data_IF_696327275849
#
_entry.id   IF_696327275849
#
_cell.length_a   1.000
_cell.length_b   1.000
_cell.length_c   1.000
_cell.angle_alpha   90.00
_cell.angle_beta   90.00
_cell.angle_gamma   90.00
#
_symmetry.space_group_name_H-M   'P 1'
#
loop_
_entity.id
_entity.type
_entity.pdbx_description
1 polymer ?
#
# COMPACT_ATOMS: atom_id res chain seq x y z
N UNK A 1 -12.05 -3.35 2.31
CA UNK A 1 -10.72 -4.05 1.33
C UNK A 1 -11.65 -4.55 0.10
N UNK A 2 -11.81 -4.37 -1.30
CA UNK A 2 -12.42 -5.59 -2.34
C UNK A 2 -11.83 -6.69 -1.82
N UNK A 3 -12.93 -7.65 -1.85
CA UNK A 3 -13.10 -9.45 -1.16
C UNK A 3 -11.90 -9.61 -2.62
N UNK A 4 -11.15 -10.45 -2.69
CA UNK A 4 -10.11 -11.16 -3.49
C UNK A 4 -11.16 -12.03 -4.69
N UNK A 5 -11.11 -11.84 -5.98
CA UNK A 5 -11.71 -12.34 -6.52
C UNK A 5 -11.62 -14.13 -7.00
N UNK A 6 -10.48 -14.19 -6.27
CA UNK A 6 -10.94 -16.05 -5.87
C UNK A 6 -10.36 -16.04 -4.05
N UNK A 7 -11.49 -16.42 -3.55
CA UNK A 7 -11.04 -16.36 -2.19
C UNK A 7 -10.66 -17.85 -1.62
N UNK A 8 -9.79 -17.91 -0.51
CA UNK A 8 -9.30 -19.31 0.32
C UNK A 8 -10.07 -20.10 0.44
N UNK A 9 -11.53 -19.83 0.93
CA UNK A 9 -12.36 -21.08 1.22
C UNK A 9 -12.60 -21.92 -0.80
N UNK A 10 -13.03 -20.95 -1.66
CA UNK A 10 -13.35 -21.58 -3.05
C UNK A 10 -11.93 -22.21 -3.36
N UNK A 11 -10.76 -21.69 -3.27
CA UNK A 11 -9.60 -22.15 -4.00
C UNK A 11 -8.96 -24.01 -3.02
N UNK A 12 -9.55 -23.93 -1.81
CA UNK A 12 -9.27 -25.10 -0.49
C UNK A 12 -10.21 -26.20 -0.63
N UNK A 13 -11.86 -26.11 -1.18
CA UNK A 13 -12.36 -27.09 -1.57
C UNK A 13 -12.21 -27.56 -3.03
N UNK A 14 -11.90 -27.07 -4.22
CA UNK A 14 -11.49 -27.06 -5.38
C UNK A 14 -9.71 -27.83 -5.38
N UNK A 15 -9.04 -27.32 -4.57
CA UNK A 15 -7.55 -27.86 -5.33
C UNK A 15 -7.33 -29.25 -4.81
N UNK A 16 -7.95 -29.61 -3.69
CA UNK A 16 -7.73 -31.22 -3.45
C UNK A 16 -8.53 -32.13 -4.58
N UNK A 17 -9.20 -31.50 -5.66
CA UNK A 17 -10.24 -32.53 -6.31
C UNK A 17 -9.47 -32.32 -7.97
N UNK A 18 -8.35 -31.36 -8.00
CA UNK A 18 -7.65 -31.06 -9.24
C UNK A 18 -6.54 -31.67 -9.34
N UNK A 19 -6.02 -32.12 -10.30
CA UNK A 19 -4.83 -32.61 -10.49
C UNK A 19 -4.22 -31.73 -11.55
N UNK A 20 -4.11 -30.82 -11.83
CA UNK A 20 -3.93 -29.78 -12.52
C UNK A 20 -4.18 -28.26 -12.52
N UNK A 21 -3.59 -27.25 -12.70
CA UNK A 21 -3.67 -26.27 -12.60
C UNK A 21 -5.04 -25.84 -13.19
N UNK A 22 -5.05 -26.07 -14.70
CA UNK A 22 -6.54 -26.12 -16.01
C UNK A 22 -7.47 -27.09 -15.43
N UNK A 23 -7.26 -27.99 -14.48
CA UNK A 23 -7.84 -28.46 -13.86
C UNK A 23 -8.87 -27.67 -13.02
N UNK A 24 -8.17 -27.02 -11.99
CA UNK A 24 -8.84 -26.22 -11.05
C UNK A 24 -9.62 -24.65 -11.77
N UNK A 25 -8.93 -24.31 -12.84
CA UNK A 25 -9.17 -23.13 -12.95
C UNK A 25 -11.33 -23.65 -13.49
N UNK A 26 -11.10 -24.80 -14.29
CA UNK A 26 -12.19 -25.30 -15.44
C UNK A 26 -13.44 -25.45 -14.06
N UNK A 27 -12.24 -25.97 -12.59
CA UNK A 27 -13.67 -26.27 -11.71
C UNK A 27 -14.46 -25.12 -11.13
N UNK A 28 -13.56 -23.83 -10.65
CA UNK A 28 -14.01 -22.49 -10.26
C UNK A 28 -14.41 -21.79 -11.07
N UNK A 29 -14.28 -22.38 -12.45
CA UNK A 29 -15.20 -20.96 -13.44
C UNK A 29 -14.45 -20.67 -13.73
N UNK A 30 -13.08 -20.43 -13.73
CA UNK A 30 -12.19 -18.99 -14.14
C UNK A 30 -11.42 -19.70 -15.66
N UNK A 31 -11.36 -18.55 -16.53
CA UNK A 31 -10.48 -18.13 -17.64
C UNK A 31 -9.49 -19.15 -17.78
N UNK A 32 -9.28 -20.20 -18.45
CA UNK A 32 -7.93 -20.46 -18.84
C UNK A 32 -7.03 -19.67 -19.57
N UNK A 33 -6.58 -18.65 -18.80
CA UNK A 33 -5.64 -17.82 -19.35
C UNK A 33 -4.13 -17.73 -18.74
N UNK A 34 -2.75 -17.24 -19.02
CA UNK A 34 -2.09 -17.34 -18.27
C UNK A 34 -1.77 -16.24 -17.58
N UNK A 35 -2.94 -14.93 -17.47
CA UNK A 35 -2.76 -14.27 -16.17
C UNK A 35 -3.72 -14.39 -15.44
N UNK A 36 -4.24 -15.31 -15.65
CA UNK A 36 -5.65 -16.04 -14.45
C UNK A 36 -5.12 -17.00 -14.19
N UNK A 37 -4.39 -18.03 -14.22
CA UNK A 37 -3.46 -19.20 -14.17
C UNK A 37 -2.28 -18.36 -13.00
N UNK A 38 -1.33 -17.60 -13.37
CA UNK A 38 -0.29 -16.94 -12.73
C UNK A 38 -0.98 -16.53 -11.45
N UNK A 39 -2.11 -15.36 -11.48
CA UNK A 39 -3.12 -15.03 -10.06
C UNK A 39 -3.58 -16.30 -9.23
N UNK A 40 -3.90 -17.26 -9.75
CA UNK A 40 -4.83 -18.32 -8.87
C UNK A 40 -3.11 -18.49 -8.09
N UNK A 41 -2.08 -19.44 -9.47
CA UNK A 41 -1.01 -19.52 -8.44
C UNK A 41 -0.50 -18.95 -7.39
N UNK A 42 0.11 -17.56 -7.48
CA UNK A 42 0.15 -17.10 -6.57
C UNK A 42 -0.57 -16.97 -5.22
N UNK A 43 -2.03 -16.73 -4.98
CA UNK A 43 -2.83 -17.01 -4.60
C UNK A 43 -3.00 -18.23 -4.06
N UNK A 44 -3.38 -19.59 -4.22
CA UNK A 44 -2.61 -21.16 -3.44
C UNK A 44 -1.44 -20.66 -2.63
N UNK A 45 -0.30 -19.95 -3.23
CA UNK A 45 0.71 -20.00 -2.36
C UNK A 45 0.60 -18.88 -1.11
N UNK A 46 0.18 -17.96 -1.38
CA UNK A 46 -0.35 -17.04 -0.76
C UNK A 46 -1.62 -17.78 0.23
N UNK A 47 -2.21 -18.33 0.33
CA UNK A 47 -3.19 -19.52 1.16
C UNK A 47 -1.98 -20.45 2.14
N UNK A 48 -1.34 -21.27 1.10
CA UNK A 48 -0.47 -22.40 1.74
C UNK A 48 -1.62 -23.56 1.34
N UNK A 49 -2.09 -23.50 0.21
CA UNK A 49 -2.84 -24.93 0.15
C UNK A 49 -2.09 -25.68 -1.06
N UNK A 50 -2.15 -26.71 -0.28
CA UNK A 50 -1.03 -27.88 -0.88
C UNK A 50 -1.42 -28.18 -2.27
N UNK A 51 -0.66 -28.31 -3.67
CA UNK A 51 -0.76 -28.43 -4.97
C UNK A 51 0.13 -28.96 -5.69
N UNK A 52 1.38 -30.16 -4.91
CA UNK A 52 1.98 -30.96 -4.69
C UNK A 52 1.67 -31.84 -5.66
N UNK A 53 0.49 -32.33 -5.76
CA UNK A 53 -0.10 -33.41 -6.74
C UNK A 53 -0.35 -33.18 -8.22
N UNK A 54 0.11 -31.87 -8.33
CA UNK A 54 -0.63 -30.52 -9.77
C UNK A 54 0.40 -31.18 -10.81
N UNK A 55 -0.09 -31.78 -11.70
CA UNK A 55 0.84 -31.80 -12.88
C UNK A 55 0.74 -31.07 -13.86
N UNK A 56 2.22 -30.50 -14.22
CA UNK A 56 2.37 -29.54 -15.41
C UNK A 56 1.28 -29.13 -16.13
N UNK A 57 0.94 -28.43 -16.66
CA UNK A 57 -0.67 -27.70 -17.43
C UNK A 57 -0.10 -27.11 -18.40
N UNK A 58 0.20 -27.49 -19.98
CA UNK A 58 0.03 -26.36 -20.70
C UNK A 58 -1.37 -26.43 -21.32
N UNK A 59 -1.06 -24.59 -21.52
CA UNK A 59 -2.41 -24.14 -22.13
C UNK A 59 -2.56 -24.58 -23.84
N UNK A 60 -3.77 -24.77 -23.99
CA UNK A 60 -3.94 -24.81 -25.30
C UNK A 60 -3.61 -23.92 -26.32
N UNK A 61 -2.84 -24.52 -27.75
CA UNK A 61 -2.45 -23.51 -28.57
C UNK A 61 -3.66 -23.16 -28.98
N UNK A 62 -3.56 -21.34 -29.31
CA UNK A 62 -4.68 -20.43 -29.76
C UNK A 62 -4.69 -20.30 -31.16
N UNK A 63 -5.96 -20.33 -31.43
CA UNK A 63 -5.66 -19.82 -32.90
C UNK A 63 -5.37 -18.18 -32.97
N UNK A 64 -4.73 -17.61 -33.92
CA UNK A 64 -4.23 -16.54 -34.41
C UNK A 64 -5.01 -15.61 -34.63
N UNK A 65 -5.29 -14.43 -33.65
CA UNK A 65 -6.21 -13.43 -33.86
C UNK A 65 -5.95 -12.18 -35.13
N UNK A 66 -6.73 -12.02 -35.90
CA UNK A 66 -6.63 -11.61 -36.91
C UNK A 66 -7.01 -9.89 -36.77
N UNK A 67 -5.50 -9.05 -36.65
CA UNK A 67 -6.19 -7.50 -36.13
C UNK A 67 -6.38 -6.90 -37.44
N UNK A 68 -7.61 -7.43 -38.17
CA UNK A 68 -7.79 -6.53 -39.84
C UNK A 68 -8.66 -5.10 -39.27
N UNK A 69 -8.53 -3.96 -39.97
CA UNK A 69 -9.63 -3.04 -39.83
C UNK A 69 -11.32 -3.53 -39.54
N UNK A 70 -11.63 -4.16 -40.65
CA UNK A 70 -13.35 -5.01 -40.51
C UNK A 70 -13.31 -6.11 -39.12
N UNK A 71 -12.01 -6.60 -39.02
CA UNK A 71 -12.88 -7.25 -37.61
C UNK A 71 -12.68 -6.25 -36.26
N UNK A 72 -11.88 -5.49 -36.09
CA UNK A 72 -11.70 -4.20 -35.22
C UNK A 72 -12.95 -3.75 -34.79
N UNK A 73 -13.67 -3.07 -36.49
CA UNK A 73 -14.44 -2.30 -36.57
C UNK A 73 -15.94 -2.82 -35.75
N UNK A 74 -16.16 -4.22 -36.22
CA UNK A 74 -17.12 -4.93 -35.94
C UNK A 74 -17.03 -5.02 -34.27
N UNK A 75 -16.00 -5.75 -34.01
CA UNK A 75 -15.55 -5.81 -32.22
C UNK A 75 -15.99 -4.86 -31.42
N UNK A 76 -15.08 -3.42 -32.12
CA UNK A 76 -15.89 -2.38 -31.30
C UNK A 76 -17.38 -1.68 -31.67
N UNK A 77 -17.99 -2.06 -32.55
CA UNK A 77 -19.32 -1.42 -32.94
C UNK A 77 -20.43 -2.26 -31.65
N UNK A 78 -20.16 -3.48 -31.68
CA UNK A 78 -21.07 -4.35 -29.78
C UNK A 78 -20.44 -4.16 -29.05
N UNK A 79 -19.03 -3.50 -29.00
CA UNK A 79 -18.71 -3.71 -27.87
C UNK A 79 -19.20 -2.99 -26.90
N UNK A 80 -18.88 -2.65 -25.27
CA UNK A 80 -19.67 -1.41 -24.39
C UNK A 80 -17.73 -0.90 -23.96
N UNK A 81 -17.11 -1.85 -23.90
CA UNK A 81 -15.50 -1.64 -23.29
C UNK A 81 -14.46 -2.60 -24.11
N UNK A 82 -13.04 -1.93 -23.88
CA UNK A 82 -11.81 -2.86 -24.24
C UNK A 82 -11.56 -3.76 -24.40
N UNK A 83 -12.33 -4.48 -22.83
CA UNK A 83 -11.97 -5.71 -22.78
C UNK A 83 -13.62 -6.59 -23.58
N UNK A 84 -13.94 -5.96 -23.83
CA UNK A 84 -15.24 -6.53 -24.33
C UNK A 84 -14.78 -6.46 -25.97
N UNK A 85 -14.13 -5.51 -26.45
CA UNK A 85 -13.87 -5.73 -27.76
C UNK A 85 -12.57 -7.11 -27.68
N UNK A 86 -11.93 -6.98 -26.78
CA UNK A 86 -10.90 -8.18 -26.97
C UNK A 86 -11.74 -9.68 -27.04
N UNK A 87 -12.86 -9.68 -26.30
CA UNK A 87 -13.14 -10.96 -25.92
C UNK A 87 -13.77 -11.14 -27.58
N UNK A 88 -14.84 -10.50 -28.32
CA UNK A 88 -15.16 -10.17 -29.72
C UNK A 88 -14.49 -10.47 -30.47
N UNK A 89 -13.02 -9.98 -30.58
CA UNK A 89 -12.23 -10.89 -31.07
C UNK A 89 -11.61 -11.78 -31.44
N UNK A 90 -12.14 -13.04 -30.49
CA UNK A 90 -11.81 -14.07 -30.02
C UNK A 90 -10.91 -13.99 -28.62
N UNK A 91 -10.74 -13.24 -28.46
CA UNK A 91 -9.43 -13.25 -27.03
C UNK A 91 -9.94 -13.93 -26.17
N UNK A 92 -8.86 -14.49 -25.49
CA UNK A 92 -10.01 -15.32 -23.80
C UNK A 92 -9.98 -14.26 -23.37
N UNK A 93 -10.41 -14.07 -22.16
CA UNK A 93 -10.66 -13.60 -20.84
C UNK A 93 -9.51 -12.91 -19.98
N UNK A 94 -9.39 -11.75 -19.62
CA UNK A 94 -8.48 -11.94 -18.89
C UNK A 94 -6.71 -11.55 -19.04
N UNK A 95 -6.71 -12.16 -20.74
CA UNK A 95 -5.30 -12.53 -21.75
C UNK A 95 -5.54 -10.81 -22.65
N UNK A 96 -6.23 -10.57 -22.80
CA UNK A 96 -6.59 -9.23 -23.85
C UNK A 96 -5.44 -8.17 -23.83
N UNK A 97 -4.34 -7.82 -24.96
CA UNK A 97 -3.81 -7.16 -25.16
C UNK A 97 -3.94 -5.37 -25.15
N UNK A 98 -4.37 -5.48 -24.63
CA UNK A 98 -5.30 -4.09 -24.42
C UNK A 98 -4.43 -2.65 -24.99
N UNK A 99 -2.76 -3.01 -25.03
CA UNK A 99 -1.94 -1.50 -25.82
C UNK A 99 -1.67 -1.83 -27.11
N UNK A 100 -2.03 -3.03 -27.34
CA UNK A 100 -2.44 -3.75 -28.93
C UNK A 100 -3.04 -3.38 -29.71
N UNK A 101 -4.41 -4.04 -28.94
CA UNK A 101 -5.12 -3.42 -29.33
C UNK A 101 -5.65 -1.90 -29.51
N UNK A 102 -5.30 -1.52 -28.44
CA UNK A 102 -5.50 0.07 -28.60
C UNK A 102 -5.04 0.62 -29.90
N UNK A 103 -3.05 0.26 -30.02
CA UNK A 103 -2.36 0.51 -31.03
C UNK A 103 -2.77 0.66 -32.20
N UNK A 104 -3.67 -0.53 -32.23
CA UNK A 104 -4.54 -1.04 -33.62
C UNK A 104 -5.39 -0.56 -34.37
N UNK A 105 -6.51 0.02 -33.09
CA UNK A 105 -7.46 0.85 -33.02
C UNK A 105 -7.48 2.36 -33.89
N UNK A 106 -5.99 2.81 -33.18
CA UNK A 106 -5.49 4.33 -33.09
C UNK A 106 -4.96 4.42 -35.19
N UNK A 107 -4.29 3.00 -35.36
CA UNK A 107 -3.68 3.14 -36.47
C UNK A 107 -4.58 3.31 -37.96
N UNK A 108 -5.65 2.58 -37.41
CA UNK A 108 -6.24 2.43 -38.43
C UNK A 108 -7.81 3.57 -38.22
N UNK A 109 -7.86 4.57 -37.45
CA UNK A 109 -8.70 5.00 -36.82
C UNK A 109 -10.26 4.97 -36.18
N UNK A 110 -10.14 4.47 -35.77
CA UNK A 110 -11.47 3.68 -35.79
C UNK A 110 -11.98 4.11 -34.46
N UNK A 111 -13.24 4.92 -34.75
CA UNK A 111 -13.52 5.64 -33.71
C UNK A 111 -13.73 4.36 -32.10
N UNK A 112 -13.72 4.69 -30.87
CA UNK A 112 -14.24 4.13 -29.55
C UNK A 112 -14.67 5.09 -28.27
N UNK A 113 -15.08 6.43 -28.86
CA UNK A 113 -15.38 7.02 -28.14
C UNK A 113 -17.05 6.91 -26.90
N UNK A 114 -18.11 5.67 -27.69
CA UNK A 114 -18.70 5.19 -27.05
C UNK A 114 -18.15 4.14 -26.35
N UNK A 115 -17.03 3.56 -26.41
CA UNK A 115 -16.39 2.53 -25.83
C UNK A 115 -16.12 2.57 -24.35
N UNK A 116 -15.69 4.27 -24.07
CA UNK A 116 -15.35 4.78 -23.08
C UNK A 116 -16.75 4.60 -21.68
N UNK A 117 -16.57 3.87 -21.25
CA UNK A 117 -16.80 3.90 -19.90
C UNK A 117 -15.81 3.67 -19.25
N UNK A 118 -15.15 4.50 -19.05
CA UNK A 118 -14.27 5.70 -18.32
C UNK A 118 -15.57 6.01 -17.30
N UNK A 119 -15.27 6.14 -16.32
CA UNK A 119 -16.24 7.12 -15.57
C UNK A 119 -16.70 8.49 -16.09
N UNK A 120 -17.16 8.40 -17.07
CA UNK A 120 -16.94 9.94 -18.09
C UNK A 120 -18.01 11.25 -17.82
N UNK A 121 -18.59 10.92 -16.52
CA UNK A 121 -19.36 11.43 -16.33
C UNK A 121 -19.94 11.96 -15.14
N UNK A 122 -19.02 11.70 -13.85
CA UNK A 122 -18.85 12.07 -12.39
C UNK A 122 -17.87 11.64 -12.10
N UNK A 123 -16.27 12.47 -12.39
CA UNK A 123 -15.50 12.83 -11.85
C UNK A 123 -13.83 13.40 -12.18
N UNK A 124 -14.15 14.35 -13.78
CA UNK A 124 -13.34 14.98 -14.07
C UNK A 124 -13.84 16.27 -14.21
N UNK A 125 -13.36 17.07 -13.08
CA UNK A 125 -13.66 18.71 -13.06
C UNK A 125 -13.10 19.24 -14.57
N UNK A 126 -13.60 20.40 -15.30
CA UNK A 126 -14.00 21.28 -16.14
C UNK A 126 -12.23 21.77 -15.84
N UNK A 127 -11.31 22.47 -16.86
CA UNK A 127 -10.30 23.01 -16.81
C UNK A 127 -10.38 24.29 -16.00
N UNK A 128 -11.71 25.01 -16.48
CA UNK A 128 -12.05 26.04 -15.44
C UNK A 128 -12.45 25.81 -14.13
N UNK A 129 -13.05 25.06 -13.33
CA UNK A 129 -13.08 24.37 -12.45
C UNK A 129 -11.93 24.21 -11.80
N UNK A 130 -11.48 22.98 -12.04
CA UNK A 130 -9.81 23.30 -11.60
C UNK A 130 -9.06 24.30 -11.41
N UNK A 131 -8.65 25.60 -12.70
CA UNK A 131 -8.32 26.37 -12.11
C UNK A 131 -8.65 27.48 -10.91
N UNK A 132 -10.28 27.51 -10.61
CA UNK A 132 -10.77 28.08 -9.54
C UNK A 132 -10.04 27.53 -8.51
N UNK A 133 -10.62 26.21 -8.54
CA UNK A 133 -10.32 25.53 -7.22
C UNK A 133 -8.60 25.44 -6.76
N UNK A 134 -7.72 25.86 -7.77
CA UNK A 134 -6.44 25.93 -8.11
C UNK A 134 -6.19 27.26 -7.20
N UNK A 135 -6.68 28.17 -7.69
CA UNK A 135 -6.65 29.49 -7.40
C UNK A 135 -6.94 29.96 -5.85
N UNK A 136 -8.03 29.31 -5.70
CA UNK A 136 -8.30 29.39 -4.10
C UNK A 136 -7.65 28.58 -3.08
N UNK A 137 -7.14 26.92 -3.76
CA UNK A 137 -6.26 27.09 -2.64
C UNK A 137 -4.98 26.53 -2.34
N UNK A 138 -4.23 26.18 -1.14
CA UNK A 138 -3.32 26.57 -0.56
C UNK A 138 -2.33 25.00 -0.75
N UNK A 139 -2.95 24.21 -1.45
CA UNK A 139 -2.16 22.93 -1.58
C UNK A 139 -3.39 22.28 -2.48
N UNK A 140 -2.52 21.07 -3.25
CA UNK A 140 -2.97 19.98 -3.95
C UNK A 140 -4.27 19.34 -3.34
N UNK A 141 -3.90 18.74 -1.88
CA UNK A 141 -5.24 18.34 -1.39
C UNK A 141 -6.58 19.28 -1.10
N UNK A 142 -6.28 20.58 -0.75
CA UNK A 142 -7.27 21.36 -0.66
C UNK A 142 -7.97 21.23 -1.75
N UNK A 143 -6.93 21.79 -2.93
CA UNK A 143 -8.01 22.09 -4.41
C UNK A 143 -8.58 20.93 -4.68
N UNK A 144 -8.28 19.65 -4.48
CA UNK A 144 -8.73 18.19 -4.36
C UNK A 144 -10.19 18.68 -3.74
N UNK A 145 -10.33 18.74 -2.65
CA UNK A 145 -11.46 18.82 -1.85
C UNK A 145 -12.61 20.23 -1.94
N UNK A 146 -12.18 21.31 -2.85
CA UNK A 146 -12.91 22.28 -3.26
C UNK A 146 -13.72 21.58 -5.11
N UNK A 147 -13.44 20.37 -5.80
CA UNK A 147 -13.45 19.87 -6.52
C UNK A 147 -14.26 19.24 -5.95
N UNK A 148 -14.86 18.38 -4.94
CA UNK A 148 -14.85 17.18 -4.32
C UNK A 148 -14.63 16.06 -4.34
N UNK A 149 -13.25 15.93 -4.65
CA UNK A 149 -12.46 14.71 -5.00
C UNK A 149 -11.90 14.33 -3.66
N UNK A 150 -11.97 13.20 -3.26
CA UNK A 150 -10.83 12.59 -1.94
C UNK A 150 -9.27 12.74 -2.34
N UNK A 151 -8.47 13.29 -1.73
CA UNK A 151 -7.06 13.64 -1.77
C UNK A 151 -6.24 12.43 -1.80
N UNK A 152 -6.53 11.74 -2.51
CA UNK A 152 -5.56 10.23 -2.84
C UNK A 152 -4.07 10.14 -4.11
N UNK A 153 -3.49 9.34 -3.77
CA UNK A 153 -2.35 9.41 -5.04
C UNK A 153 -2.89 9.93 -6.35
N UNK A 154 -3.24 9.52 -6.93
CA UNK A 154 -4.05 9.09 -8.11
C UNK A 154 -4.52 10.31 -8.28
N UNK A 155 -5.70 10.76 -7.36
CA UNK A 155 -6.23 12.01 -7.55
C UNK A 155 -5.25 13.41 -7.35
N UNK A 156 -4.21 13.39 -7.22
CA UNK A 156 -3.23 14.46 -6.90
C UNK A 156 -2.13 14.13 -8.23
N UNK A 157 -1.83 13.28 -8.93
CA UNK A 157 -1.17 12.87 -10.29
C UNK A 157 -1.93 13.37 -11.33
N UNK A 158 -3.80 12.98 -11.24
CA UNK A 158 -4.64 13.73 -12.21
C UNK A 158 -4.71 15.36 -12.22
N UNK A 159 -4.59 15.64 -11.34
CA UNK A 159 -4.77 17.27 -10.93
C UNK A 159 -3.41 17.80 -11.49
N UNK A 160 -2.15 17.10 -11.02
CA UNK A 160 -1.33 17.70 -11.88
C UNK A 160 -1.22 17.54 -13.28
N UNK A 161 -1.32 16.42 -13.78
CA UNK A 161 -1.77 16.56 -15.69
C UNK A 161 -2.60 16.59 -16.02
N UNK A 162 -3.16 17.73 -15.32
CA UNK A 162 -4.52 18.81 -16.07
C UNK A 162 -4.18 19.95 -15.83
N UNK A 163 -3.67 20.45 -14.67
CA UNK A 163 -2.89 21.74 -14.62
C UNK A 163 -1.71 22.11 -15.39
N UNK A 164 -0.93 20.78 -15.95
CA UNK A 164 0.04 21.16 -17.12
C UNK A 164 -0.63 21.16 -18.17
N UNK A 165 -1.21 20.52 -19.00
CA UNK A 165 -1.92 20.33 -19.95
C UNK A 165 -2.59 21.77 -19.99
N UNK A 166 -3.18 22.57 -19.62
CA UNK A 166 -4.12 23.74 -19.50
C UNK A 166 -3.06 25.01 -19.12
N UNK A 167 -2.14 24.62 -18.66
CA UNK A 167 -1.26 26.32 -18.31
C UNK A 167 -1.67 26.47 -17.00
N UNK A 168 -1.97 25.62 -15.91
CA UNK A 168 -2.42 26.35 -14.84
C UNK A 168 -1.23 26.56 -13.73
N UNK A 169 -0.88 27.23 -13.52
CA UNK A 169 0.47 27.25 -11.83
C UNK A 169 -0.18 26.99 -10.73
N UNK A 170 0.51 26.16 -10.21
CA UNK A 170 0.61 25.83 -8.49
C UNK A 170 1.55 25.80 -8.04
N UNK A 171 2.77 26.77 -8.87
CA UNK A 171 3.73 27.07 -7.69
C UNK A 171 3.77 27.92 -6.41
N UNK A 172 2.16 28.35 -6.01
CA UNK A 172 2.33 28.95 -4.53
C UNK A 172 1.54 28.20 -3.74
N UNK A 173 1.28 26.63 -4.32
CA UNK A 173 1.15 25.65 -3.23
C UNK A 173 2.41 25.14 -2.50
N UNK A 174 2.26 25.74 -0.92
CA UNK A 174 3.41 25.16 -0.11
C UNK A 174 3.91 23.71 0.04
N UNK A 175 3.09 22.79 -0.52
CA UNK A 175 3.17 21.20 0.01
C UNK A 175 4.29 21.16 1.20
N UNK A 176 5.01 20.62 0.96
CA UNK A 176 6.09 19.89 2.39
C UNK A 176 6.77 21.35 2.58
N UNK A 177 7.09 22.33 1.69
CA UNK A 177 8.17 23.53 2.39
C UNK A 177 6.70 24.32 2.92
N UNK A 178 5.62 23.84 3.26
CA UNK A 178 5.20 24.98 4.58
C UNK A 178 5.62 24.72 6.04
N UNK A 179 6.37 23.82 6.00
CA UNK A 179 6.95 23.12 6.96
C UNK A 179 8.14 23.65 7.36
N UNK A 180 9.16 23.90 5.83
CA UNK A 180 10.53 24.08 5.40
C UNK A 180 10.97 25.78 6.53
N UNK A 181 11.84 25.36 7.97
CA UNK A 181 12.18 26.64 8.40
C UNK A 181 11.98 26.92 9.57
N UNK A 182 10.18 26.14 9.94
CA UNK A 182 9.82 26.18 11.21
C UNK A 182 10.82 24.92 12.12
N UNK A 183 11.66 25.58 12.89
CA UNK A 183 11.87 24.38 13.87
C UNK A 183 10.62 24.08 14.83
N UNK A 184 10.76 22.41 14.72
CA UNK A 184 10.15 21.63 15.52
C UNK A 184 10.01 21.64 17.00
N UNK A 185 9.40 22.03 17.55
CA UNK A 185 9.51 22.25 19.16
C UNK A 185 9.24 21.45 19.41
N UNK A 186 10.74 20.65 20.42
CA UNK A 186 10.38 19.64 21.00
C UNK A 186 10.03 19.58 22.26
N UNK A 187 9.34 18.28 22.46
CA UNK A 187 8.85 17.96 24.00
C UNK A 187 10.22 18.51 24.73
N UNK A 188 10.09 19.46 26.31
CA UNK A 188 11.33 19.33 26.82
C UNK A 188 10.87 18.33 27.86
N UNK A 189 12.36 17.56 28.60
CA UNK A 189 12.19 16.20 29.17
C UNK A 189 10.99 16.28 30.81
N UNK A 190 10.77 17.12 31.12
CA UNK A 190 10.26 17.31 31.76
C UNK A 190 8.37 17.11 31.28
N UNK A 191 8.17 17.18 30.29
CA UNK A 191 6.81 16.48 29.54
C UNK A 191 6.74 15.59 28.71
N UNK A 192 7.99 14.68 29.12
CA UNK A 192 8.15 13.50 28.61
C UNK A 192 7.93 12.22 30.07
N UNK A 193 8.67 12.98 30.82
CA UNK A 193 8.95 11.89 31.94
C UNK A 193 8.02 12.31 33.28
N UNK A 194 6.49 11.70 32.43
CA UNK A 194 5.36 12.12 33.39
C UNK A 194 4.69 10.51 33.67
N UNK A 195 3.45 10.36 34.60
CA UNK A 195 2.24 9.92 34.34
C UNK A 195 1.64 9.76 33.00
N UNK A 196 1.31 8.86 32.15
CA UNK A 196 1.08 8.99 31.58
C UNK A 196 -1.00 8.94 31.58
N UNK A 197 -2.54 9.02 31.21
CA UNK A 197 -3.10 8.61 31.12
C UNK A 197 -3.56 7.83 30.68
N UNK A 198 -4.59 6.90 31.02
CA UNK A 198 -4.86 5.18 30.64
C UNK A 198 -5.22 5.40 29.06
N UNK A 199 -5.80 6.70 28.76
CA UNK A 199 -5.69 6.39 26.88
C UNK A 199 -4.32 7.09 26.08
N UNK A 200 -3.46 7.23 26.82
CA UNK A 200 -2.41 7.41 26.01
C UNK A 200 -1.94 6.76 25.17
N UNK A 201 -0.92 6.41 23.92
CA UNK A 201 0.05 5.75 23.47
C UNK A 201 1.57 5.38 24.49
N UNK A 202 1.94 4.10 24.20
CA UNK A 202 3.38 4.47 24.83
C UNK A 202 4.39 5.16 24.14
N UNK A 203 5.16 5.58 25.28
CA UNK A 203 6.10 6.61 24.73
C UNK A 203 7.07 6.05 23.92
N UNK A 204 7.86 6.55 22.95
CA UNK A 204 8.93 5.82 22.34
C UNK A 204 10.13 5.70 23.27
N UNK A 205 11.11 4.13 23.09
CA UNK A 205 12.31 4.44 24.10
C UNK A 205 13.10 5.54 23.51
N UNK A 206 13.27 5.93 22.40
CA UNK A 206 14.30 7.05 21.63
C UNK A 206 13.58 8.30 22.77
N UNK A 207 12.93 8.63 22.91
CA UNK A 207 11.96 9.82 23.58
C UNK A 207 12.39 9.92 24.88
N UNK A 208 12.09 8.74 25.61
CA UNK A 208 12.84 8.63 26.94
C UNK A 208 13.68 8.65 27.53
N UNK A 209 14.79 7.97 26.09
CA UNK A 209 16.56 8.02 26.26
C UNK A 209 16.99 9.26 26.26
N UNK A 210 16.39 10.38 25.19
CA UNK A 210 16.80 11.80 25.19
C UNK A 210 16.38 12.41 26.30
N UNK A 211 15.53 12.32 26.70
CA UNK A 211 14.77 13.16 28.05
C UNK A 211 15.56 12.49 29.04
N UNK A 212 15.89 11.65 29.59
CA UNK A 212 16.83 11.02 30.49
C UNK A 212 18.31 11.61 30.48
N UNK A 213 18.81 11.36 29.23
CA UNK A 213 19.67 12.80 28.76
C UNK A 213 19.56 13.30 28.87
N UNK A 214 18.90 14.41 29.08
CA UNK A 214 18.94 16.31 28.98
C UNK A 214 18.87 16.42 30.45
N UNK A 215 18.21 15.67 31.61
CA UNK A 215 18.07 15.44 33.18
C UNK A 215 20.06 15.04 33.61
N UNK A 216 21.20 14.69 32.70
CA UNK A 216 22.15 14.30 32.97
C UNK A 216 22.27 13.11 33.55
N UNK A 217 21.21 11.80 33.65
CA UNK A 217 21.19 10.70 33.88
C UNK A 217 22.27 9.68 32.97
N UNK A 218 23.62 9.33 33.11
CA UNK A 218 24.62 8.44 33.19
C UNK A 218 23.69 7.11 32.15
N UNK A 219 24.58 7.56 31.04
CA UNK A 219 24.23 6.26 29.86
C UNK A 219 24.73 4.48 30.24
N UNK A 220 24.78 4.14 31.22
CA UNK A 220 25.38 3.07 31.84
C UNK A 220 24.60 2.02 32.19
N UNK A 221 24.36 0.90 32.16
CA UNK A 221 23.72 -0.30 33.04
C UNK A 221 23.72 -0.21 34.33
N UNK A 222 22.80 0.23 34.83
CA UNK A 222 22.77 0.48 36.57
C UNK A 222 22.74 -0.86 37.59
N UNK A 223 22.28 -1.66 36.61
CA UNK A 223 22.50 -3.50 36.97
C UNK A 223 24.21 -3.50 37.15
N UNK A 224 24.69 -3.52 36.16
CA UNK A 224 26.29 -4.14 36.23
C UNK A 224 27.74 -3.39 35.67
N UNK A 225 26.64 -1.71 35.49
CA UNK A 225 28.12 -0.58 35.03
C UNK A 225 28.32 -0.79 33.85
N UNK A 226 27.82 -1.97 32.75
CA UNK A 226 28.01 -1.53 31.17
C UNK A 226 27.97 -0.29 30.63
N UNK A 227 28.79 0.34 29.92
CA UNK A 227 28.40 1.73 28.98
C UNK A 227 27.69 0.83 27.62
N UNK A 228 28.03 1.80 26.51
CA UNK A 228 27.47 1.62 25.26
C UNK A 228 28.17 1.27 24.53
N UNK A 229 29.98 0.57 24.92
CA UNK A 229 30.64 -0.17 24.27
C UNK A 229 30.29 -1.56 24.31
N UNK A 230 30.21 -2.39 24.23
CA UNK A 230 30.34 -4.25 24.06
C UNK A 230 30.93 -5.02 22.64
N UNK A 231 32.55 -5.36 23.12
CA UNK A 231 33.25 -6.07 22.37
C UNK A 231 33.54 -5.42 20.93
N UNK A 232 34.31 -3.86 21.33
CA UNK A 232 34.18 -2.72 20.58
C UNK A 232 33.05 -1.89 19.53
N UNK A 233 31.89 -2.53 19.56
CA UNK A 233 31.00 -2.18 18.93
C UNK A 233 29.94 -1.61 19.28
N UNK A 234 29.14 -0.87 19.28
CA UNK A 234 27.92 0.29 19.79
C UNK A 234 26.90 -0.78 20.43
N UNK A 235 27.09 -0.70 21.95
CA UNK A 235 25.70 -1.43 22.72
C UNK A 235 24.73 0.18 22.85
N UNK A 236 23.37 -0.48 22.38
CA UNK A 236 21.90 0.35 22.85
C UNK A 236 21.83 -0.64 24.20
N UNK A 237 21.62 0.55 25.02
CA UNK A 237 21.17 0.35 26.48
C UNK A 237 19.68 0.28 26.05
N UNK A 238 18.84 -0.50 27.19
CA UNK A 238 17.03 -0.80 26.89
C UNK A 238 16.87 0.19 28.20
N UNK A 239 15.91 0.88 27.98
CA UNK A 239 15.07 1.34 29.29
C UNK A 239 13.91 0.47 29.76
N UNK A 240 14.03 0.21 31.36
CA UNK A 240 13.32 -0.78 31.89
C UNK A 240 12.39 0.34 33.19
N UNK A 241 10.74 -0.12 33.08
CA UNK A 241 10.25 0.31 34.03
C UNK A 241 10.33 -0.38 35.48
N UNK A 242 11.15 0.39 36.33
CA UNK A 242 11.15 -0.91 37.58
C UNK A 242 10.03 -1.02 38.18
N UNK A 243 8.62 -0.69 37.85
CA UNK A 243 6.81 -1.11 38.23
C UNK A 243 7.16 -1.75 37.36
N UNK A 244 7.24 -2.08 35.98
CA UNK A 244 6.86 -2.77 34.78
C UNK A 244 5.50 -2.14 33.93
N UNK A 245 5.01 -0.64 34.53
CA UNK A 245 3.96 -0.12 33.90
C UNK A 245 4.74 1.12 33.11
N UNK A 246 4.67 0.76 31.68
CA UNK A 246 5.06 1.33 30.58
C UNK A 246 3.97 2.99 30.58
N UNK A 247 3.27 3.20 31.57
CA UNK A 247 2.49 4.42 31.60
C UNK A 247 3.61 5.75 32.70
N UNK A 248 4.11 4.89 33.74
CA UNK A 248 5.04 5.94 34.74
C UNK A 248 6.22 6.04 33.72
N UNK A 249 6.39 6.82 32.77
CA UNK A 249 7.75 7.60 32.61
C UNK A 249 8.77 8.23 33.60
N UNK A 250 7.97 8.39 34.96
CA UNK A 250 8.91 9.47 35.81
C UNK A 250 9.95 9.11 35.76
N UNK A 251 11.30 9.57 35.95
CA UNK A 251 12.77 9.15 35.73
C UNK A 251 12.91 8.66 36.77
N UNK A 252 12.76 8.58 38.13
CA UNK A 252 13.19 7.91 39.06
C UNK A 252 12.14 6.00 38.96
N UNK A 253 11.42 6.23 37.89
CA UNK A 253 10.84 4.36 37.90
C UNK A 253 11.23 4.46 36.67
N UNK A 254 12.43 4.45 35.85
CA UNK A 254 13.58 4.25 34.38
C UNK A 254 14.87 4.23 34.92
N UNK A 255 15.44 2.65 34.31
CA UNK A 255 16.59 2.60 34.94
C UNK A 255 16.94 2.12 33.23
N UNK A 256 17.98 2.42 32.84
CA UNK A 256 19.46 1.89 32.02
C UNK A 256 19.54 0.46 32.21
N UNK A 257 19.44 -0.23 31.44
CA UNK A 257 19.73 -1.70 31.16
C UNK A 257 20.39 -2.50 30.03
N UNK A 258 21.93 -3.13 30.25
CA UNK A 258 22.02 -3.89 29.12
C UNK A 258 21.26 -4.72 28.48
N UNK A 259 21.10 -5.67 27.36
CA UNK A 259 19.95 -6.68 27.06
C UNK A 259 20.31 -8.23 28.24
N UNK A 260 21.25 -8.03 28.56
CA UNK A 260 21.67 -9.19 29.36
C UNK A 260 20.90 -9.17 31.01
N UNK A 261 20.94 -8.41 31.10
CA UNK A 261 20.55 -7.65 32.75
C UNK A 261 18.94 -7.22 32.80
N UNK A 262 18.33 -6.87 31.45
CA UNK A 262 17.39 -6.85 30.91
C UNK A 262 16.14 -7.66 30.97
N UNK A 263 16.96 -9.08 30.33
CA UNK A 263 16.19 -10.53 30.55
C UNK A 263 16.72 -10.86 31.28
N UNK A 264 16.76 -10.19 32.67
CA UNK A 264 16.74 -11.00 33.50
C UNK A 264 15.65 -10.43 34.74
N UNK A 265 14.77 -9.19 34.54
CA UNK A 265 14.72 -9.11 34.91
C UNK A 265 12.67 -9.19 35.14
N UNK A 266 12.05 -9.09 36.30
CA UNK A 266 10.37 -9.97 36.19
C UNK A 266 9.56 -9.33 35.29
N UNK A 267 9.99 -8.26 34.76
CA UNK A 267 8.63 -7.04 33.85
C UNK A 267 9.56 -7.57 32.43
N UNK A 268 10.50 -7.99 32.34
CA UNK A 268 10.81 -8.70 30.75
C UNK A 268 10.12 -9.17 29.70
N UNK A 269 9.29 -9.01 28.67
CA UNK A 269 8.63 -9.16 27.77
C UNK A 269 7.50 -10.15 28.46
N UNK A 270 6.67 -9.21 29.27
CA UNK A 270 5.46 -9.22 29.58
C UNK A 270 5.56 -10.03 30.80
N UNK A 271 7.25 -10.80 31.89
CA UNK A 271 6.88 -11.61 32.56
C UNK A 271 5.96 -11.67 33.86
N UNK A 272 4.78 -11.92 33.49
CA UNK A 272 4.13 -12.87 35.20
C UNK A 272 3.72 -13.97 34.05
N UNK A 273 4.25 -15.31 33.58
CA UNK A 273 4.21 -16.62 33.25
C UNK A 273 5.55 -17.57 33.48
N UNK A 274 5.96 -17.39 34.39
CA UNK A 274 6.66 -18.72 35.64
C UNK A 274 6.62 -18.63 36.91
#
# INVERSE_FOLDING_TARGET
MSAPKYPRSLLADAAPASGSLLELLDRIGAPASRTVMRYVEQRLRHYGIDTSHFRPSVLPAREPVAYTREALAEAVRGAKSLREVGIRLGLPEGDVPYSLVRKRIEQFGIDISHLSRTNSSSANPSPDRVRKAVAEARSAAEALRLLGLEPHTGARRRLRDVCERNGISTAHFLGQASRKGIPRRRKPASAVLVVKPPTAVRTSGEMLRRALSEMGRPHVCEKCGLGTRYRGRPLMLEIDHVNGDWRDNRAENLRYLCPNCHSQTATFAGGARR
#
